data_IF_699825474226
#
_entry.id   IF_699825474226
#
_cell.length_a   1.000
_cell.length_b   1.000
_cell.length_c   1.000
_cell.angle_alpha   90.00
_cell.angle_beta   90.00
_cell.angle_gamma   90.00
#
_symmetry.space_group_name_H-M   'P 1'
#
loop_
_entity.id
_entity.type
_entity.pdbx_description
1 polymer ?
#
# COMPACT_ATOMS: atom_id res chain seq x y z
N UNK A 1 -45.18 47.42 -12.37
CA UNK A 1 -43.99 46.98 -12.64
C UNK A 1 -43.99 45.89 -11.12
N UNK A 2 -43.83 44.59 -11.05
CA UNK A 2 -43.66 43.87 -10.23
C UNK A 2 -43.17 43.11 -10.37
N UNK A 3 -41.92 43.13 -8.99
CA UNK A 3 -40.93 42.78 -8.80
C UNK A 3 -40.83 41.05 -8.30
N UNK A 4 -40.83 40.30 -9.22
CA UNK A 4 -40.57 38.42 -9.01
C UNK A 4 -39.48 38.41 -7.99
N UNK A 5 -39.51 38.40 -6.18
CA UNK A 5 -38.49 37.54 -5.69
C UNK A 5 -38.58 36.49 -5.36
N UNK A 6 -37.35 35.50 -6.73
CA UNK A 6 -37.30 34.14 -6.44
C UNK A 6 -36.58 33.90 -5.32
N UNK A 7 -37.47 32.72 -4.47
CA UNK A 7 -37.04 31.99 -3.12
C UNK A 7 -35.92 31.20 -3.44
N UNK A 8 -34.48 31.48 -3.59
CA UNK A 8 -33.51 30.51 -3.83
C UNK A 8 -33.54 29.48 -2.33
N UNK A 9 -34.51 28.67 -2.37
CA UNK A 9 -33.95 27.17 -1.50
C UNK A 9 -32.90 26.84 -1.61
N UNK A 10 -31.73 27.43 -0.60
CA UNK A 10 -30.70 26.34 -0.15
C UNK A 10 -31.02 25.28 0.82
N UNK A 11 -31.22 24.08 -0.55
CA UNK A 11 -31.27 22.86 0.43
C UNK A 11 -29.92 22.82 1.40
N UNK A 12 -29.87 22.48 2.75
CA UNK A 12 -29.11 22.38 3.33
C UNK A 12 -28.96 20.87 3.38
N UNK A 13 -27.60 20.71 3.13
CA UNK A 13 -27.16 19.19 2.91
C UNK A 13 -27.66 18.68 4.16
N UNK A 14 -28.43 17.75 4.16
CA UNK A 14 -28.36 16.66 5.22
C UNK A 14 -26.83 15.97 5.85
N UNK A 15 -26.60 16.27 7.11
CA UNK A 15 -25.62 15.81 7.41
C UNK A 15 -25.48 14.24 7.03
N UNK A 16 -24.33 13.86 5.94
CA UNK A 16 -24.11 12.29 6.13
C UNK A 16 -23.24 12.07 6.62
N UNK A 17 -23.62 10.77 7.82
CA UNK A 17 -23.01 10.34 9.25
C UNK A 17 -22.50 8.63 8.16
N UNK A 18 -21.29 8.33 8.83
CA UNK A 18 -21.00 6.81 8.45
C UNK A 18 -21.44 6.39 9.43
N UNK A 19 -21.41 4.81 9.10
CA UNK A 19 -22.13 3.30 9.94
C UNK A 19 -21.02 3.97 11.23
N UNK A 20 -21.97 3.53 12.79
CA UNK A 20 -20.36 3.15 13.76
C UNK A 20 -19.45 2.71 13.71
N UNK A 21 -18.86 1.86 12.59
CA UNK A 21 -18.24 0.66 12.35
C UNK A 21 -17.21 0.94 11.52
N UNK A 22 -17.38 2.17 10.32
CA UNK A 22 -17.15 2.17 9.45
C UNK A 22 -15.51 2.87 9.63
N UNK A 23 -14.80 2.37 9.23
CA UNK A 23 -13.12 2.42 9.44
C UNK A 23 -12.38 3.09 8.00
N UNK A 24 -11.86 4.47 8.41
CA UNK A 24 -11.27 4.82 7.71
C UNK A 24 -9.39 5.18 7.93
N UNK A 25 -9.31 4.29 6.76
CA UNK A 25 -7.49 3.81 6.03
C UNK A 25 -7.22 4.05 5.08
N UNK A 26 -5.98 3.72 4.72
CA UNK A 26 -4.82 3.51 3.71
C UNK A 26 -4.08 1.95 3.24
N UNK A 27 -4.10 2.29 2.13
CA UNK A 27 -3.30 1.16 1.62
C UNK A 27 -2.25 1.46 0.61
N UNK A 28 -1.04 0.14 0.49
CA UNK A 28 -0.18 0.23 0.25
C UNK A 28 -0.18 -1.33 -0.81
N UNK A 29 1.00 -1.31 -1.45
CA UNK A 29 1.05 -2.57 -2.20
C UNK A 29 2.90 -2.64 -2.24
N UNK A 30 2.95 -4.02 -1.71
CA UNK A 30 4.61 -4.15 -1.30
C UNK A 30 5.97 -3.49 -2.24
N UNK A 31 5.84 -3.95 -3.40
CA UNK A 31 6.59 -3.40 -4.53
C UNK A 31 6.57 -1.86 -4.59
N UNK A 32 5.66 -1.43 -4.24
CA UNK A 32 5.15 0.48 -4.34
C UNK A 32 6.12 0.74 -3.12
N UNK A 33 6.45 0.59 -2.02
CA UNK A 33 6.77 0.94 -0.77
C UNK A 33 7.56 0.36 0.00
N UNK A 34 8.28 -0.62 -0.28
CA UNK A 34 8.52 -1.79 0.75
C UNK A 34 10.22 -1.54 0.38
N UNK A 35 10.89 -1.22 -1.15
CA UNK A 35 12.52 -1.78 -1.47
C UNK A 35 12.84 -2.99 -0.62
N UNK A 36 14.57 -2.88 0.26
CA UNK A 36 15.07 -3.72 0.31
C UNK A 36 15.14 -4.86 -0.53
N UNK A 37 15.06 -4.49 -2.17
CA UNK A 37 14.86 -6.16 -3.27
C UNK A 37 15.91 -7.14 -2.61
N UNK A 38 16.76 -7.02 -1.80
CA UNK A 38 18.08 -7.86 -1.68
C UNK A 38 18.57 -8.29 -0.81
N UNK A 39 17.06 -7.89 0.45
CA UNK A 39 17.25 -8.33 1.80
C UNK A 39 16.28 -9.26 2.27
N UNK A 40 16.69 -9.65 3.81
CA UNK A 40 15.80 -10.94 4.16
C UNK A 40 15.38 -12.04 2.71
N UNK A 41 16.40 -12.57 2.67
CA UNK A 41 16.57 -13.65 1.37
C UNK A 41 15.04 -13.58 0.16
N UNK A 42 14.54 -12.09 0.13
CA UNK A 42 13.70 -11.95 -0.58
C UNK A 42 14.60 -12.07 -2.46
N UNK A 43 14.00 -12.97 -3.35
CA UNK A 43 14.13 -13.18 -4.54
C UNK A 43 13.43 -12.25 -5.67
N UNK A 44 13.86 -12.14 -6.84
CA UNK A 44 13.63 -11.10 -8.11
C UNK A 44 12.09 -11.66 -8.02
N UNK A 45 10.87 -10.59 -8.40
CA UNK A 45 9.77 -10.61 -8.86
C UNK A 45 9.54 -10.00 -10.49
N UNK A 46 8.77 -10.31 -11.30
CA UNK A 46 8.49 -9.98 -12.14
C UNK A 46 8.77 -8.66 -12.30
N UNK A 47 8.07 -7.81 -11.66
CA UNK A 47 8.11 -6.15 -11.99
C UNK A 47 9.61 -5.34 -11.00
N UNK A 48 10.30 -6.29 -10.31
CA UNK A 48 12.08 -5.91 -10.58
C UNK A 48 13.03 -6.40 -12.27
N UNK A 49 12.05 -7.37 -12.56
CA UNK A 49 12.55 -7.46 -14.36
C UNK A 49 12.03 -6.36 -15.43
N UNK A 50 11.15 -5.99 -14.85
CA UNK A 50 10.25 -5.44 -16.10
C UNK A 50 10.90 -3.87 -16.36
N UNK A 51 11.36 -3.68 -14.57
CA UNK A 51 11.66 -2.30 -14.77
C UNK A 51 13.17 -1.48 -15.26
N UNK A 52 13.50 -3.05 -15.23
CA UNK A 52 15.16 -2.88 -15.47
C UNK A 52 15.01 -3.13 -17.06
N UNK A 53 14.30 -3.89 -17.64
CA UNK A 53 14.85 -4.12 -19.24
C UNK A 53 13.37 -2.61 -19.81
N UNK A 54 12.58 -2.17 -18.90
CA UNK A 54 11.90 -0.67 -19.47
C UNK A 54 12.84 0.38 -19.42
N UNK A 55 13.04 1.27 -20.63
CA UNK A 55 13.90 2.61 -20.73
C UNK A 55 13.14 3.65 -19.74
N UNK A 56 14.12 5.19 -19.11
CA UNK A 56 13.18 5.52 -18.25
C UNK A 56 12.57 5.11 -17.14
N UNK A 57 12.23 3.88 -17.26
CA UNK A 57 11.24 3.73 -15.84
C UNK A 57 12.07 3.33 -14.28
N UNK A 58 11.83 3.57 -13.42
CA UNK A 58 12.93 3.94 -12.10
C UNK A 58 12.17 2.71 -11.16
N UNK A 59 13.13 1.59 -11.24
CA UNK A 59 12.78 0.55 -10.12
C UNK A 59 12.89 0.82 -8.68
N UNK A 60 11.89 0.13 -7.98
CA UNK A 60 11.35 0.33 -6.67
C UNK A 60 12.43 -0.30 -5.83
N UNK A 61 13.81 -0.06 -6.21
CA UNK A 61 14.82 -1.03 -5.52
C UNK A 61 14.87 -0.10 -3.88
N UNK A 62 14.76 0.60 -3.39
CA UNK A 62 14.07 1.13 -2.03
C UNK A 62 12.91 2.26 -1.88
N UNK A 63 12.24 2.16 -3.24
CA UNK A 63 10.99 2.83 -2.66
C UNK A 63 10.74 3.97 -1.43
N UNK A 64 9.95 3.76 -1.03
CA UNK A 64 9.70 4.94 0.54
C UNK A 64 10.19 3.74 1.39
N UNK A 65 11.33 2.99 1.51
CA UNK A 65 12.09 2.06 2.43
C UNK A 65 11.34 1.67 3.26
N UNK A 66 9.32 1.37 3.35
CA UNK A 66 8.69 0.63 4.56
C UNK A 66 9.31 -0.42 4.72
N UNK A 67 10.25 -1.23 4.25
CA UNK A 67 10.31 -2.58 4.79
C UNK A 67 11.74 -2.25 5.85
N UNK A 68 12.21 -1.33 6.13
CA UNK A 68 13.09 -0.58 7.62
C UNK A 68 12.35 -0.17 8.08
N UNK A 69 10.97 1.35 7.68
CA UNK A 69 10.54 2.05 8.34
C UNK A 69 9.05 1.89 8.70
N UNK A 70 8.75 1.04 8.15
CA UNK A 70 7.13 0.46 8.87
C UNK A 70 6.54 1.01 9.95
N UNK A 71 7.40 0.78 11.48
CA UNK A 71 7.45 1.21 12.57
C UNK A 71 6.76 2.39 13.07
N UNK A 72 7.35 3.46 11.94
CA UNK A 72 7.52 4.98 12.14
C UNK A 72 6.18 5.17 10.83
N UNK A 73 5.78 4.62 10.29
CA UNK A 73 4.88 5.19 9.13
C UNK A 73 3.37 4.01 9.89
N UNK A 74 3.25 3.19 10.26
CA UNK A 74 2.40 2.86 11.48
C UNK A 74 2.38 3.51 12.47
N UNK A 75 3.36 4.32 13.05
CA UNK A 75 2.91 5.39 13.70
C UNK A 75 2.09 6.47 13.47
N UNK A 76 2.85 7.21 12.62
CA UNK A 76 2.35 8.11 11.49
C UNK A 76 0.83 7.91 11.15
N UNK A 77 0.30 6.42 10.93
CA UNK A 77 -1.39 6.05 10.34
C UNK A 77 -2.37 6.25 11.78
N UNK A 78 -1.40 6.21 12.91
CA UNK A 78 -2.40 6.25 14.27
C UNK A 78 -2.08 7.82 14.94
N UNK A 79 -1.32 8.08 14.41
CA UNK A 79 -1.39 9.63 15.08
C UNK A 79 -2.30 11.09 14.12
N UNK A 80 -2.31 10.14 12.68
CA UNK A 80 -3.28 10.48 12.00
C UNK A 80 -4.88 10.29 12.29
N UNK A 81 -5.02 8.78 13.01
CA UNK A 81 -6.56 8.58 13.36
C UNK A 81 -7.03 7.66 12.35
N UNK A 82 -5.68 7.28 11.93
CA UNK A 82 -6.52 5.67 10.52
C UNK A 82 -6.70 4.41 11.71
N UNK A 83 -7.82 4.01 11.18
CA UNK A 83 -8.16 2.96 12.34
C UNK A 83 -7.82 1.93 11.28
N UNK A 84 -7.41 1.99 9.78
CA UNK A 84 -7.69 0.37 9.13
C UNK A 84 -6.00 0.44 8.19
N UNK A 85 -5.51 -0.41 8.07
CA UNK A 85 -3.88 -0.37 6.63
C UNK A 85 -4.22 -1.61 6.18
N UNK A 86 -4.52 -1.52 5.15
CA UNK A 86 -4.44 -2.66 4.27
C UNK A 86 -2.95 -2.87 3.21
N UNK A 87 -1.94 -3.83 3.61
CA UNK A 87 -1.05 -3.82 2.63
C UNK A 87 -1.40 -5.17 1.79
N UNK A 88 0.01 -5.08 0.48
CA UNK A 88 -0.06 -6.69 0.02
C UNK A 88 1.31 -7.43 0.59
N UNK A 89 1.50 -8.52 0.98
CA UNK A 89 3.24 -9.16 1.36
C UNK A 89 3.17 -9.36 0.12
N UNK A 90 4.72 -9.72 -0.51
CA UNK A 90 5.23 -9.53 -1.43
C UNK A 90 5.43 -10.94 -1.52
N UNK A 91 5.15 -12.03 -2.66
CA UNK A 91 5.27 -13.55 -2.76
C UNK A 91 6.43 -13.81 -3.00
N UNK A 92 7.70 -13.07 -3.78
CA UNK A 92 8.87 -13.19 -3.78
C UNK A 92 9.90 -12.75 -2.35
N UNK A 93 9.41 -12.42 -1.43
CA UNK A 93 9.95 -12.30 0.04
C UNK A 93 9.53 -13.76 0.81
N UNK A 94 8.25 -13.95 0.58
CA UNK A 94 7.88 -14.58 1.67
C UNK A 94 7.91 -16.29 1.10
N UNK A 95 8.60 -16.36 -0.49
CA UNK A 95 8.18 -17.48 -0.65
C UNK A 95 9.46 -17.76 -1.85
N UNK A 96 10.47 -18.50 -1.73
CA UNK A 96 11.79 -19.00 -2.66
C UNK A 96 11.39 -20.31 -3.41
N UNK A 97 11.98 -20.63 -4.64
CA UNK A 97 11.91 -21.48 -5.57
C UNK A 97 12.83 -22.32 -5.04
N UNK A 98 12.56 -23.93 -4.97
CA UNK A 98 13.41 -24.71 -4.86
C UNK A 98 13.63 -25.70 -6.07
N UNK A 99 14.98 -25.43 -6.44
CA UNK A 99 15.54 -26.25 -7.81
C UNK A 99 15.44 -27.94 -8.02
N UNK A 100 15.64 -28.16 -6.63
CA UNK A 100 15.87 -29.79 -6.15
C UNK A 100 14.13 -30.14 -5.97
N UNK A 101 13.34 -29.52 -5.18
CA UNK A 101 12.08 -30.29 -5.10
C UNK A 101 11.61 -29.27 -5.99
N UNK A 102 11.45 -29.06 -6.98
CA UNK A 102 10.62 -27.87 -7.72
C UNK A 102 9.28 -27.72 -6.96
N UNK A 103 9.73 -26.87 -6.23
CA UNK A 103 8.19 -26.08 -5.48
C UNK A 103 8.98 -24.82 -4.56
N UNK A 104 7.51 -24.54 -4.63
CA UNK A 104 7.68 -22.77 -3.38
C UNK A 104 8.37 -23.41 -2.15
N UNK A 105 9.49 -22.82 -1.54
CA UNK A 105 9.13 -23.07 0.00
C UNK A 105 9.04 -22.15 0.61
N UNK A 106 8.70 -22.00 1.99
CA UNK A 106 8.51 -20.69 2.89
C UNK A 106 10.11 -19.80 2.96
N UNK A 107 10.19 -18.80 3.10
CA UNK A 107 11.45 -18.01 3.31
C UNK A 107 11.46 -17.77 5.15
N UNK A 108 12.22 -18.01 5.44
CA UNK A 108 11.69 -18.02 6.89
C UNK A 108 11.89 -16.14 7.68
N UNK A 109 12.89 -15.82 7.06
CA UNK A 109 13.15 -14.43 7.11
C UNK A 109 12.29 -13.32 6.77
N UNK A 110 11.68 -13.94 5.10
CA UNK A 110 10.91 -12.85 4.51
C UNK A 110 9.29 -13.12 5.68
N UNK A 111 8.83 -13.83 5.94
CA UNK A 111 7.68 -14.03 6.56
C UNK A 111 8.11 -14.00 8.33
N UNK A 112 8.76 -13.95 8.97
CA UNK A 112 9.36 -13.08 10.36
C UNK A 112 8.97 -11.74 10.56
#
# INVERSE_FOLDING_TARGET
MAALFGSSVVAASEPRCFPEKFMFGSATASYQVEGAVKEGGRTSSIWDDFCREKPGMKCANVADDFYHRYKDDVKLMVETGLESFRFSISWSRAMNWDPVTRRMKPNAEGIA
#
